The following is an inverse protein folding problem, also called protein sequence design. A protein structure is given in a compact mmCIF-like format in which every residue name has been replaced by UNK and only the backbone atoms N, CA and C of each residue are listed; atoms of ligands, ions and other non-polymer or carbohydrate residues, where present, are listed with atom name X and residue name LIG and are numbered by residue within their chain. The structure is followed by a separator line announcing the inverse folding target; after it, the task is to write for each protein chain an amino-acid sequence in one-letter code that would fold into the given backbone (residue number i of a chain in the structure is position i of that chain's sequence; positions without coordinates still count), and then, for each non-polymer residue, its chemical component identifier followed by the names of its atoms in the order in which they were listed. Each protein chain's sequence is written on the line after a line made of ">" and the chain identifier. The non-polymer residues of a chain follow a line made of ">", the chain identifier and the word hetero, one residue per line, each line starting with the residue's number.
data_IF_434783769871
#
_entry.id   IF_434783769871
#
_cell.length_a   1.000
_cell.length_b   1.000
_cell.length_c   1.000
_cell.angle_alpha   90.00
_cell.angle_beta   90.00
_cell.angle_gamma   90.00
#
_symmetry.space_group_name_H-M   'P 1'
#
loop_
_entity.id
_entity.type
_entity.pdbx_description
1 polymer ?
#
# COMPACT_ATOMS: atom_id res chain seq x y z
N UNK A 1 7.86 -32.61 -50.12
CA UNK A 1 7.10 -31.41 -49.97
C UNK A 1 6.81 -31.51 -48.23
N UNK A 2 7.87 -31.05 -47.33
CA UNK A 2 7.22 -31.45 -45.66
C UNK A 2 6.12 -30.20 -45.50
N UNK A 3 5.33 -31.15 -44.97
CA UNK A 3 4.15 -30.06 -44.29
C UNK A 3 4.67 -29.87 -43.08
N UNK A 4 4.84 -28.51 -42.63
CA UNK A 4 5.30 -27.69 -41.79
C UNK A 4 4.37 -27.93 -40.16
N UNK A 5 4.64 -28.28 -39.33
CA UNK A 5 3.53 -28.47 -38.04
C UNK A 5 2.98 -26.77 -37.99
N UNK A 6 1.59 -27.32 -38.26
CA UNK A 6 0.94 -26.19 -37.77
C UNK A 6 1.35 -25.93 -36.44
N UNK A 7 2.04 -24.80 -36.14
CA UNK A 7 2.36 -24.39 -34.75
C UNK A 7 0.56 -23.90 -34.33
N UNK A 8 0.29 -24.58 -33.25
CA UNK A 8 -1.31 -24.36 -32.74
C UNK A 8 -1.30 -23.04 -31.25
N UNK A 9 -0.99 -22.18 -31.53
CA UNK A 9 -1.39 -21.05 -30.74
C UNK A 9 -1.94 -21.55 -29.39
N UNK A 10 -2.03 -22.12 -27.96
CA UNK A 10 -2.85 -21.71 -27.64
C UNK A 10 -3.40 -20.94 -27.13
N UNK A 11 -4.44 -20.57 -27.62
CA UNK A 11 -5.22 -19.22 -26.84
C UNK A 11 -5.55 -19.46 -25.38
N UNK A 12 -4.56 -18.79 -24.71
CA UNK A 12 -4.73 -18.49 -22.88
C UNK A 12 -6.24 -17.99 -22.75
N UNK A 13 -6.74 -19.05 -22.37
CA UNK A 13 -8.19 -18.29 -22.31
C UNK A 13 -8.31 -16.87 -21.02
N UNK A 14 -8.44 -15.62 -21.14
CA UNK A 14 -8.12 -14.31 -20.37
C UNK A 14 -8.69 -14.84 -19.40
N UNK A 15 -8.24 -15.20 -18.03
CA UNK A 15 -8.59 -14.65 -16.97
C UNK A 15 -7.97 -13.32 -15.83
N UNK A 16 -9.31 -12.94 -15.19
CA UNK A 16 -9.25 -11.97 -14.22
C UNK A 16 -8.52 -13.00 -12.92
N UNK A 17 -7.33 -12.94 -12.46
CA UNK A 17 -6.24 -13.69 -11.25
C UNK A 17 -6.37 -12.36 -9.80
N UNK A 18 -6.58 -12.84 -8.95
CA UNK A 18 -7.12 -11.67 -7.69
C UNK A 18 -5.46 -12.83 -6.92
N UNK A 19 -4.73 -11.91 -6.84
CA UNK A 19 -3.34 -11.74 -5.79
C UNK A 19 -3.90 -11.56 -4.10
N UNK A 20 -3.13 -11.92 -3.22
CA UNK A 20 -3.33 -11.69 -1.89
C UNK A 20 -1.87 -11.77 -1.46
N UNK A 21 -1.04 -10.55 -0.12
CA UNK A 21 -0.69 -10.77 0.76
C UNK A 21 -0.58 -10.67 1.70
N UNK A 22 -0.55 -11.42 3.10
CA UNK A 22 -1.22 -11.82 4.13
C UNK A 22 0.12 -10.51 5.14
N UNK A 23 -0.44 -10.23 6.18
CA UNK A 23 0.61 -9.54 7.21
C UNK A 23 0.95 -8.50 6.41
N UNK A 24 0.73 -7.71 5.27
CA UNK A 24 1.07 -6.19 4.49
C UNK A 24 -0.22 -5.39 4.45
N UNK A 25 0.14 -4.14 5.05
CA UNK A 25 -1.29 -3.32 4.75
C UNK A 25 -1.49 -2.79 3.25
N UNK A 26 0.36 -2.39 3.00
CA UNK A 26 0.55 -2.16 1.46
C UNK A 26 1.62 -3.04 0.89
N UNK A 27 1.92 -3.13 -0.40
CA UNK A 27 3.01 -3.40 -0.43
C UNK A 27 3.46 -3.64 -2.08
N UNK A 28 4.49 -3.00 -2.57
CA UNK A 28 4.51 -3.03 -3.92
C UNK A 28 5.57 -3.58 -4.11
N UNK A 29 5.76 -4.48 -5.10
CA UNK A 29 6.45 -5.46 -5.89
C UNK A 29 7.15 -5.20 -7.59
N UNK A 30 8.18 -4.82 -7.71
CA UNK A 30 8.78 -4.50 -8.88
C UNK A 30 8.97 -6.22 -9.55
N UNK A 31 8.25 -6.59 -10.88
CA UNK A 31 8.59 -7.39 -11.40
C UNK A 31 9.09 -6.82 -12.98
N UNK A 32 10.04 -7.67 -13.06
CA UNK A 32 10.48 -7.73 -14.38
C UNK A 32 9.75 -8.50 -15.71
N UNK A 33 9.55 -8.12 -17.16
CA UNK A 33 8.84 -8.43 -17.95
C UNK A 33 9.80 -8.38 -19.40
N UNK A 34 10.28 -9.39 -19.85
CA UNK A 34 11.35 -8.95 -20.87
C UNK A 34 12.70 -7.72 -20.53
N UNK A 35 12.49 -6.43 -20.87
CA UNK A 35 13.51 -5.77 -20.62
C UNK A 35 12.81 -4.46 -19.03
N UNK A 36 11.54 -4.74 -19.05
CA UNK A 36 11.06 -3.24 -18.42
C UNK A 36 10.69 -4.18 -16.86
N UNK A 37 10.87 -2.90 -15.81
CA UNK A 37 10.14 -3.41 -14.85
C UNK A 37 9.08 -2.48 -14.51
N UNK A 38 7.75 -3.71 -13.92
CA UNK A 38 6.17 -3.40 -13.59
C UNK A 38 6.81 -3.01 -12.26
N UNK A 39 5.88 -1.96 -11.36
CA UNK A 39 5.39 -2.07 -10.24
C UNK A 39 4.00 -3.06 -9.96
N UNK A 40 3.77 -3.24 -9.28
CA UNK A 40 2.61 -4.28 -8.92
C UNK A 40 2.47 -3.65 -7.42
N UNK A 41 1.48 -2.98 -7.26
CA UNK A 41 0.79 -2.18 -5.83
C UNK A 41 -0.56 -2.88 -5.32
N UNK A 42 -0.01 -3.69 -4.52
CA UNK A 42 -1.18 -4.22 -3.66
C UNK A 42 -1.33 -3.33 -2.67
N UNK A 43 -2.75 -3.37 -2.33
CA UNK A 43 -3.61 -2.61 -1.47
C UNK A 43 -4.57 -3.03 -0.75
N UNK A 44 -5.14 -2.18 0.10
CA UNK A 44 -6.58 -2.42 0.94
C UNK A 44 -6.16 -3.41 1.93
N UNK A 45 -5.03 -3.94 2.44
CA UNK A 45 -4.65 -4.52 3.34
C UNK A 45 -4.77 -3.73 4.83
N UNK A 46 -5.29 -5.15 6.14
CA UNK A 46 -5.35 -3.88 7.24
C UNK A 46 -4.69 -4.88 8.19
N UNK A 47 -4.08 -4.46 9.43
CA UNK A 47 -3.81 -5.38 10.51
C UNK A 47 -4.15 -4.80 11.86
N UNK A 48 -5.09 -5.71 12.62
CA UNK A 48 -5.70 -5.49 13.80
C UNK A 48 -5.73 -6.31 14.55
N UNK A 49 -6.17 -6.17 15.53
CA UNK A 49 -6.24 -7.34 16.80
C UNK A 49 -7.31 -8.04 16.72
N UNK A 50 -8.34 -7.90 15.75
CA UNK A 50 -9.06 -8.70 15.44
C UNK A 50 -9.23 -9.67 14.41
N UNK A 51 -7.98 -9.34 13.71
CA UNK A 51 -7.32 -10.32 12.31
C UNK A 51 -6.79 -9.23 11.08
N UNK A 52 -6.25 -10.06 10.26
CA UNK A 52 -5.25 -9.78 9.30
C UNK A 52 -6.57 -9.71 7.68
N UNK A 53 -6.69 -8.86 7.40
CA UNK A 53 -6.88 -8.59 5.86
C UNK A 53 -5.94 -8.61 5.12
N UNK A 54 -5.88 -9.41 3.83
CA UNK A 54 -4.44 -9.07 3.03
C UNK A 54 -4.96 -7.84 2.03
N UNK A 55 -3.66 -7.63 2.04
CA UNK A 55 -3.61 -6.42 0.77
C UNK A 55 -3.45 -7.61 -0.77
N UNK A 56 -4.89 -6.82 -1.53
CA UNK A 56 -5.07 -7.31 -2.63
C UNK A 56 -4.80 -6.66 -4.33
N UNK A 57 -4.36 -7.68 -5.18
CA UNK A 57 -4.08 -7.31 -6.44
C UNK A 57 -4.66 -7.94 -7.84
N UNK A 58 -5.57 -7.12 -8.42
CA UNK A 58 -6.46 -8.06 -9.01
C UNK A 58 -5.66 -7.51 -10.78
N UNK A 59 -5.34 -8.46 -11.35
CA UNK A 59 -5.37 -7.59 -12.90
C UNK A 59 -5.25 -9.75 -14.16
N UNK A 60 -6.02 -8.79 -14.93
CA UNK A 60 -6.39 -9.58 -16.14
C UNK A 60 -5.02 -9.78 -17.29
N UNK A 61 -4.16 -9.35 -17.53
CA UNK A 61 -3.04 -9.41 -18.08
C UNK A 61 -2.18 -10.59 -17.84
N UNK A 62 -2.20 -11.50 -18.86
CA UNK A 62 -1.55 -13.06 -18.96
C UNK A 62 -0.26 -12.85 -18.32
N UNK A 63 0.21 -11.90 -19.20
CA UNK A 63 2.16 -11.49 -18.98
C UNK A 63 2.30 -11.06 -17.53
N UNK A 64 1.46 -10.82 -16.64
CA UNK A 64 1.90 -9.88 -15.72
C UNK A 64 1.62 -11.03 -14.40
N UNK A 65 0.59 -12.02 -15.28
CA UNK A 65 0.10 -13.25 -14.25
C UNK A 65 1.24 -14.21 -14.15
N UNK A 66 1.69 -14.14 -15.13
CA UNK A 66 2.76 -15.25 -15.73
C UNK A 66 3.85 -15.02 -14.84
N UNK A 67 4.47 -13.31 -14.78
CA UNK A 67 5.87 -13.17 -14.00
C UNK A 67 5.71 -12.66 -13.00
N UNK A 68 4.41 -13.01 -11.99
CA UNK A 68 4.06 -12.58 -10.59
C UNK A 68 4.00 -14.22 -10.34
N UNK A 69 3.37 -14.99 -10.72
CA UNK A 69 3.52 -16.46 -10.54
C UNK A 69 4.87 -17.10 -10.51
N UNK A 70 5.92 -16.12 -11.49
CA UNK A 70 7.08 -16.88 -11.49
C UNK A 70 8.24 -15.99 -10.43
N UNK A 71 7.89 -15.00 -9.86
CA UNK A 71 8.30 -13.90 -9.27
C UNK A 71 9.24 -14.74 -7.69
N UNK A 72 9.78 -14.46 -7.42
CA UNK A 72 10.56 -14.71 -5.62
C UNK A 72 9.18 -15.03 -5.05
N UNK A 73 8.61 -14.03 -4.62
CA UNK A 73 7.97 -13.52 -3.71
C UNK A 73 6.29 -14.50 -3.37
N UNK A 74 6.09 -14.81 -5.05
CA UNK A 74 5.18 -15.67 -5.17
C UNK A 74 5.74 -17.08 -4.62
N UNK A 75 7.00 -17.62 -5.34
CA UNK A 75 7.53 -18.67 -4.66
C UNK A 75 7.99 -19.17 -3.31
N UNK A 76 8.32 -18.01 -2.80
CA UNK A 76 7.97 -17.99 -0.63
C UNK A 76 6.49 -18.17 -0.73
N UNK A 77 5.49 -17.69 -1.22
CA UNK A 77 4.46 -18.06 -0.83
C UNK A 77 3.60 -16.24 0.22
N UNK A 78 4.30 -15.45 -0.27
CA UNK A 78 4.14 -14.34 0.70
C UNK A 78 3.07 -13.56 -0.59
N UNK A 79 2.34 -14.21 -1.83
CA UNK A 79 1.84 -13.93 -2.77
C UNK A 79 1.31 -14.80 -3.01
N UNK A 80 0.12 -14.99 -2.90
CA UNK A 80 -1.09 -16.14 -3.72
C UNK A 80 -2.22 -15.65 -3.92
N UNK A 81 -2.31 -16.61 -5.13
CA UNK A 81 -3.89 -16.72 -5.32
C UNK A 81 -4.67 -16.64 -4.86
N UNK A 82 -6.01 -16.08 -5.21
CA UNK A 82 -7.39 -16.15 -3.96
C UNK A 82 -8.41 -16.06 -4.81
N UNK A 83 -8.59 -16.05 -6.23
CA UNK A 83 -9.60 -15.98 -6.83
C UNK A 83 -9.39 -15.93 -8.42
N UNK A 84 -9.51 -16.82 -9.53
CA UNK A 84 -9.57 -16.74 -10.28
C UNK A 84 -10.59 -17.07 -11.39
N UNK A 85 -11.10 -16.01 -12.26
CA UNK A 85 -12.15 -15.70 -12.86
C UNK A 85 -12.17 -15.15 -14.24
N UNK A 86 -13.12 -16.23 -15.19
CA UNK A 86 -12.79 -15.73 -16.49
C UNK A 86 -13.16 -14.53 -17.11
N UNK A 87 -12.42 -13.53 -17.55
CA UNK A 87 -13.14 -12.76 -18.22
C UNK A 87 -14.13 -12.90 -19.62
N UNK A 88 -15.54 -13.06 -19.06
CA UNK A 88 -16.36 -12.98 -19.62
C UNK A 88 -17.23 -11.98 -18.92
N UNK A 89 -17.97 -10.96 -19.33
CA UNK A 89 -18.49 -10.05 -18.74
C UNK A 89 -19.57 -9.90 -17.58
N UNK A 90 -19.41 -10.69 -16.84
CA UNK A 90 -20.24 -11.05 -15.67
C UNK A 90 -20.31 -10.55 -14.44
N UNK A 91 -19.62 -10.07 -14.30
CA UNK A 91 -19.52 -9.51 -12.76
C UNK A 91 -20.52 -9.01 -12.19
N UNK A 92 -21.14 -8.42 -13.04
CA UNK A 92 -22.45 -7.75 -12.42
C UNK A 92 -23.50 -8.82 -12.21
N UNK A 93 -24.17 -10.42 -12.77
CA UNK A 93 -24.40 -11.40 -11.99
C UNK A 93 -24.39 -12.14 -11.21
N UNK A 94 -22.92 -12.07 -10.76
CA UNK A 94 -22.40 -12.44 -9.33
C UNK A 94 -23.15 -11.68 -8.30
N UNK A 95 -22.74 -10.12 -8.08
CA UNK A 95 -23.01 -9.49 -6.93
C UNK A 95 -24.59 -9.55 -7.08
N UNK A 96 -25.42 -9.39 -8.30
CA UNK A 96 -27.51 -9.32 -7.77
C UNK A 96 -27.58 -10.55 -7.62
N UNK A 97 -27.02 -11.67 -7.34
CA UNK A 97 -27.81 -12.75 -6.88
C UNK A 97 -27.14 -12.84 -5.38
N UNK A 98 -26.11 -12.41 -4.98
CA UNK A 98 -25.67 -12.60 -3.62
C UNK A 98 -26.54 -11.22 -2.92
N UNK A 99 -26.75 -10.42 -3.20
CA UNK A 99 -27.86 -8.98 -3.06
C UNK A 99 -29.70 -9.82 -2.48
N UNK A 100 -29.86 -10.48 -3.94
CA UNK A 100 -31.02 -10.09 -3.98
C UNK A 100 -31.30 -11.67 -2.79
N UNK A 101 -30.50 -12.63 -3.01
CA UNK A 101 -30.61 -13.55 -1.86
C UNK A 101 -30.30 -13.34 -0.45
N UNK A 102 -29.61 -12.73 -0.05
CA UNK A 102 -29.42 -11.65 1.44
C UNK A 102 -30.97 -11.25 1.26
N UNK A 103 -31.15 -10.60 0.80
CA UNK A 103 -32.55 -9.97 0.81
C UNK A 103 -33.80 -10.84 1.04
N UNK A 104 -33.71 -11.91 0.26
CA UNK A 104 -34.54 -12.65 0.76
C UNK A 104 -34.71 -13.60 1.98
N UNK A 105 -33.65 -14.05 2.24
CA UNK A 105 -33.39 -14.68 3.52
C UNK A 105 -33.81 -13.51 4.68
N UNK A 106 -33.57 -12.46 4.52
CA UNK A 106 -33.81 -11.30 5.50
C UNK A 106 -35.61 -10.67 5.21
N UNK A 107 -36.43 -10.97 4.82
CA UNK A 107 -37.79 -10.76 3.81
C UNK A 107 -38.35 -12.14 4.51
N UNK A 108 -37.65 -13.10 5.06
CA UNK A 108 -38.54 -14.45 5.04
C UNK A 108 -38.61 -14.57 7.08
N UNK A 109 -37.90 -13.75 7.47
CA UNK A 109 -37.37 -14.26 9.20
C UNK A 109 -38.65 -13.04 10.18
N UNK A 110 -39.64 -12.03 8.82
CA UNK A 110 -40.65 -11.09 9.72
C UNK A 110 -41.89 -11.24 9.38
N UNK A 111 -42.47 -12.88 9.33
CA UNK A 111 -43.79 -12.98 8.99
C UNK A 111 -44.33 -13.84 10.03
N UNK A 112 -43.74 -14.36 10.69
CA UNK A 112 -44.28 -14.73 12.50
C UNK A 112 -44.02 -14.32 13.52
N UNK A 113 -44.37 -13.11 13.79
CA UNK A 113 -44.86 -12.22 14.81
C UNK A 113 -45.17 -11.31 14.68
N UNK A 114 -46.45 -10.22 15.04
CA UNK A 114 -47.19 -10.96 16.04
C UNK A 114 -48.48 -9.99 15.73
N UNK A 115 -49.59 -10.45 15.06
CA UNK A 115 -50.77 -9.86 15.42
C UNK A 115 -51.33 -9.74 16.27
N UNK A 116 -51.75 -8.03 17.14
CA UNK A 116 -51.64 -8.01 18.63
C UNK A 116 -51.50 -6.33 18.80
N UNK A 117 -52.47 -4.96 18.28
CA UNK A 117 -53.18 -4.19 18.62
C UNK A 117 -53.13 -3.67 20.27
N UNK A 118 -52.29 -2.60 20.52
CA UNK A 118 -53.07 -1.33 21.05
C UNK A 118 -51.83 -0.21 21.28
N UNK A 119 -51.98 1.01 20.76
CA UNK A 119 -52.05 2.24 20.79
C UNK A 119 -53.19 2.70 22.29
N UNK A 120 -52.97 3.20 23.50
CA UNK A 120 -52.23 4.46 23.60
C UNK A 120 -51.37 5.62 24.60
N UNK A 121 -50.74 6.52 24.41
CA UNK A 121 -50.53 7.57 24.90
C UNK A 121 -49.67 8.06 25.85
N UNK A 122 -49.16 9.34 25.61
CA UNK A 122 -48.46 10.36 26.62
C UNK A 122 -47.47 10.58 26.58
N UNK A 123 -46.27 11.88 26.13
CA UNK A 123 -45.71 12.43 26.84
C UNK A 123 -44.83 12.54 28.40
N UNK A 124 -43.85 12.67 28.15
CA UNK A 124 -42.81 13.56 28.74
C UNK A 124 -41.84 13.89 28.52
N UNK A 125 -41.79 14.92 28.13
CA UNK A 125 -40.29 15.51 28.07
C UNK A 125 -38.99 15.23 29.32
N UNK A 126 -37.66 14.99 29.16
CA UNK A 126 -36.80 15.97 29.38
C UNK A 126 -35.81 15.49 30.67
N UNK A 127 -34.55 15.33 31.04
CA UNK A 127 -33.80 15.35 31.90
C UNK A 127 -33.78 14.04 32.62
N UNK A 128 -31.73 13.34 32.71
CA UNK A 128 -30.95 13.11 33.74
C UNK A 128 -29.64 13.09 33.65
N UNK A 129 -28.96 12.13 34.15
CA UNK A 129 -27.96 13.60 34.87
C UNK A 129 -26.52 13.37 34.48
N UNK A 130 -25.15 13.73 34.52
CA UNK A 130 -24.48 13.90 36.03
C UNK A 130 -23.77 14.75 36.10
N UNK A 131 -23.38 15.53 36.75
CA UNK A 131 -22.01 16.38 37.13
C UNK A 131 -21.18 15.23 37.73
N UNK A 132 -19.71 15.66 37.59
CA UNK A 132 -18.97 16.16 39.09
C UNK A 132 -17.01 16.22 38.17
N UNK A 133 -16.68 17.17 37.75
CA UNK A 133 -15.87 17.64 38.73
C UNK A 133 -14.09 16.99 39.04
N UNK A 134 -13.00 17.46 38.40
CA UNK A 134 -12.40 18.77 38.75
C UNK A 134 -11.21 19.33 37.96
N UNK A 135 -11.20 20.80 38.15
CA UNK A 135 -9.88 21.55 37.65
C UNK A 135 -8.30 20.88 38.15
N UNK A 136 -7.13 20.73 37.20
CA UNK A 136 -6.53 22.37 37.49
C UNK A 136 -5.32 22.19 36.35
N UNK A 137 -5.26 23.84 36.50
CA UNK A 137 -4.58 24.27 35.02
C UNK A 137 -2.64 23.80 35.32
N UNK A 138 -1.68 24.34 34.66
CA UNK A 138 -1.53 25.08 33.71
C UNK A 138 0.43 24.79 33.11
N UNK A 139 0.24 25.53 31.74
CA UNK A 139 1.26 25.82 31.49
C UNK A 139 2.91 25.37 31.75
N UNK A 140 3.41 25.65 30.76
CA UNK A 140 5.07 24.99 30.62
C UNK A 140 6.08 24.34 29.88
N UNK A 141 6.03 25.20 28.47
CA UNK A 141 7.34 25.14 27.41
C UNK A 141 8.23 25.85 28.55
N UNK A 142 9.72 25.92 28.15
CA UNK A 142 10.60 26.64 27.45
C UNK A 142 11.47 25.12 26.99
N UNK A 143 12.32 25.23 25.93
CA UNK A 143 13.55 25.08 25.69
C UNK A 143 14.77 24.60 25.92
N UNK A 144 15.65 24.05 25.27
CA UNK A 144 17.25 24.01 25.51
C UNK A 144 17.62 23.35 25.58
N UNK A 145 18.79 22.15 25.29
CA UNK A 145 20.08 21.83 25.15
C UNK A 145 20.78 21.09 26.08
N UNK A 146 21.69 20.39 25.22
CA UNK A 146 22.76 19.61 25.17
C UNK A 146 23.33 18.18 25.65
N UNK A 147 23.70 17.01 24.79
CA UNK A 147 24.50 16.89 24.25
C UNK A 147 25.85 15.58 25.35
N UNK A 148 26.48 15.00 24.76
CA UNK A 148 27.52 14.04 24.88
C UNK A 148 27.29 12.11 25.10
N UNK A 149 27.72 12.04 23.95
CA UNK A 149 29.13 11.45 23.51
C UNK A 149 29.64 10.10 24.30
N UNK A 150 29.81 8.95 23.50
CA UNK A 150 30.96 7.90 23.82
C UNK A 150 30.14 6.79 23.02
N UNK A 151 30.90 6.35 22.08
CA UNK A 151 32.08 5.42 21.32
C UNK A 151 32.12 4.35 21.69
N UNK A 152 32.57 2.89 21.46
CA UNK A 152 32.76 2.41 20.00
C UNK A 152 32.86 1.08 20.25
N UNK A 153 32.91 0.34 19.10
CA UNK A 153 33.61 -0.59 18.63
C UNK A 153 33.20 -1.23 17.66
N UNK A 154 32.97 -0.88 15.78
CA UNK A 154 34.24 -1.24 14.88
C UNK A 154 34.50 -2.85 14.59
N UNK A 155 34.14 -3.71 13.40
CA UNK A 155 35.06 -3.96 12.66
C UNK A 155 35.07 -3.39 11.39
N UNK A 156 35.89 -3.38 10.91
CA UNK A 156 36.13 -2.95 9.36
C UNK A 156 36.20 -4.35 8.30
N UNK A 157 36.31 -4.14 7.50
CA UNK A 157 37.67 -4.35 6.36
C UNK A 157 36.89 -4.06 4.86
N UNK A 158 37.63 -2.96 4.42
CA UNK A 158 37.75 -2.65 3.09
C UNK A 158 37.28 -2.87 1.92
N UNK A 159 37.09 -1.82 0.93
CA UNK A 159 37.56 -1.31 -0.21
C UNK A 159 37.25 -0.31 -0.28
N UNK A 160 38.44 0.29 -0.67
CA UNK A 160 38.94 2.13 -1.33
C UNK A 160 39.31 1.13 -2.98
N UNK A 161 38.56 2.33 -3.78
CA UNK A 161 38.97 2.65 -5.31
C UNK A 161 38.93 3.64 -5.47
N UNK A 162 39.36 4.67 -5.44
CA UNK A 162 40.28 5.60 -6.38
C UNK A 162 38.71 6.45 -7.13
N UNK A 163 39.25 7.73 -7.07
CA UNK A 163 38.41 8.92 -8.02
C UNK A 163 38.56 8.46 -9.30
N UNK A 164 36.87 8.27 -9.91
CA UNK A 164 35.95 9.04 -10.90
C UNK A 164 35.44 9.81 -10.77
N UNK A 165 35.81 10.92 -11.72
CA UNK A 165 34.65 12.04 -11.46
C UNK A 165 32.94 11.37 -12.20
N UNK A 166 32.53 11.05 -11.23
CA UNK A 166 30.94 10.99 -11.65
C UNK A 166 29.85 12.02 -12.31
N UNK A 167 29.43 12.24 -13.30
CA UNK A 167 28.84 13.65 -13.90
C UNK A 167 27.73 13.70 -12.85
N UNK A 168 28.80 15.19 -12.45
CA UNK A 168 27.77 15.16 -10.80
C UNK A 168 26.59 16.07 -11.42
N UNK A 169 25.70 15.66 -11.30
CA UNK A 169 24.16 16.45 -12.30
C UNK A 169 23.71 18.01 -11.09
N UNK A 170 24.05 18.86 -11.68
CA UNK A 170 23.93 19.89 -11.07
C UNK A 170 22.48 20.15 -11.16
N UNK A 171 21.07 20.66 -10.37
CA UNK A 171 20.16 20.67 -10.42
C UNK A 171 19.74 22.20 -10.04
N UNK A 172 19.44 23.00 -10.55
CA UNK A 172 18.74 24.42 -10.04
C UNK A 172 17.72 24.33 -9.38
N UNK A 173 18.09 24.62 -8.06
CA UNK A 173 16.51 24.35 -6.70
C UNK A 173 15.85 25.76 -6.47
N UNK A 174 15.27 26.28 -6.51
CA UNK A 174 14.96 27.69 -5.61
C UNK A 174 14.65 27.77 -4.34
N UNK A 175 14.34 26.45 -3.80
CA UNK A 175 13.69 26.45 -2.74
C UNK A 175 13.79 25.07 -1.71
N UNK A 176 14.37 24.68 -0.70
CA UNK A 176 14.50 23.39 -0.11
C UNK A 176 12.96 22.31 -0.75
N UNK A 177 12.15 22.91 -0.34
CA UNK A 177 11.06 22.04 -0.72
C UNK A 177 11.15 21.21 -2.34
N UNK A 178 11.57 21.95 -3.40
CA UNK A 178 11.69 21.85 -4.46
C UNK A 178 12.75 20.68 -4.44
N UNK A 179 13.91 20.41 -3.85
CA UNK A 179 14.82 19.70 -3.43
C UNK A 179 14.18 18.58 -3.03
N UNK A 180 13.29 18.62 -2.15
CA UNK A 180 12.68 17.32 -1.39
C UNK A 180 12.14 16.71 -2.45
N UNK A 181 11.03 17.52 -3.35
CA UNK A 181 10.31 17.10 -4.46
C UNK A 181 11.09 16.03 -5.09
N UNK A 182 12.25 16.86 -6.04
CA UNK A 182 12.93 16.21 -6.49
C UNK A 182 13.73 14.83 -6.46
N UNK A 183 14.34 14.87 -5.13
CA UNK A 183 14.15 13.83 -4.54
C UNK A 183 13.45 12.35 -4.06
N UNK A 184 12.34 12.70 -4.31
CA UNK A 184 11.57 12.08 -4.12
C UNK A 184 10.51 11.57 -5.39
N UNK A 185 10.86 11.98 -6.32
CA UNK A 185 10.15 11.88 -8.05
C UNK A 185 11.43 10.75 -8.35
N UNK A 186 12.65 11.40 -8.39
CA UNK A 186 13.45 10.58 -8.95
C UNK A 186 13.97 9.72 -8.19
N UNK A 187 14.50 9.26 -7.26
CA UNK A 187 15.09 8.29 -6.36
C UNK A 187 14.15 7.87 -5.15
N UNK A 188 12.56 8.07 -4.59
CA UNK A 188 11.34 7.54 -4.19
C UNK A 188 11.76 7.75 -2.27
N UNK A 189 12.83 9.13 -2.27
CA UNK A 189 12.87 9.53 -1.12
C UNK A 189 11.16 9.85 -0.30
N UNK A 190 11.61 9.98 1.23
CA UNK A 190 10.23 10.28 1.91
C UNK A 190 10.69 11.67 2.68
N UNK A 191 9.76 12.94 2.72
CA UNK A 191 10.11 14.17 3.07
C UNK A 191 10.34 13.85 4.65
N UNK A 192 9.29 12.95 5.23
CA UNK A 192 10.26 12.76 6.88
C UNK A 192 11.69 12.58 6.96
N UNK A 193 12.32 12.15 6.00
CA UNK A 193 14.02 11.78 6.04
C UNK A 193 14.63 13.36 5.38
N UNK A 194 13.56 13.98 4.35
CA UNK A 194 14.65 15.01 4.18
C UNK A 194 14.33 16.46 4.72
N UNK A 195 13.85 16.74 6.47
CA UNK A 195 13.35 17.51 7.43
C UNK A 195 14.89 18.26 7.12
N UNK A 196 15.52 18.16 6.96
CA UNK A 196 16.57 19.20 6.84
C UNK A 196 17.73 19.06 5.67
N UNK A 197 18.10 21.07 5.68
CA UNK A 197 18.84 21.53 4.41
C UNK A 197 20.49 20.44 4.39
N UNK A 198 21.12 19.77 5.06
CA UNK A 198 21.79 18.69 5.30
C UNK A 198 21.54 17.28 4.94
N UNK A 199 20.55 17.32 5.48
CA UNK A 199 19.63 15.55 5.10
C UNK A 199 19.36 15.86 3.49
N UNK A 200 19.27 16.76 2.86
CA UNK A 200 18.90 17.05 1.84
C UNK A 200 20.24 17.13 0.26
N UNK A 201 20.99 17.38 1.00
CA UNK A 201 22.10 18.15 0.25
C UNK A 201 23.54 16.13 0.66
N UNK A 202 23.07 15.79 1.40
CA UNK A 202 23.55 14.12 1.75
C UNK A 202 22.52 12.95 0.71
N UNK A 203 21.78 13.24 0.84
CA UNK A 203 20.93 12.81 -0.22
C UNK A 203 21.41 13.05 -1.74
N UNK A 204 21.46 13.72 -1.91
CA UNK A 204 21.65 14.08 -3.20
C UNK A 204 23.44 13.96 -3.70
N UNK A 205 24.09 14.23 -2.49
CA UNK A 205 25.36 13.50 -2.57
C UNK A 205 25.59 11.95 -2.76
N UNK A 206 24.40 11.24 -2.28
CA UNK A 206 24.75 10.19 -2.90
C UNK A 206 24.60 9.01 -3.83
N UNK A 207 23.62 10.42 -4.80
CA UNK A 207 23.51 9.86 -6.39
C UNK A 207 23.76 10.83 -6.84
N UNK A 208 25.07 11.50 -6.34
CA UNK A 208 25.69 12.18 -7.73
C UNK A 208 25.04 13.57 -7.68
N UNK A 209 24.17 13.61 -7.12
CA UNK A 209 23.42 15.66 -7.50
C UNK A 209 23.77 16.43 -6.24
N UNK A 210 24.13 17.61 -7.22
CA UNK A 210 24.24 18.95 -6.49
C UNK A 210 23.94 19.77 -6.42
N UNK A 211 22.57 20.25 -5.64
CA UNK A 211 21.62 21.12 -5.48
C UNK A 211 22.46 22.95 -5.49
N UNK A 212 21.94 23.21 -6.40
CA UNK A 212 22.30 25.37 -6.53
C UNK A 212 21.07 25.90 -6.20
N UNK A 213 21.14 26.39 -4.83
CA UNK A 213 20.28 27.93 -4.44
C UNK A 213 19.25 27.37 -3.48
N UNK A 214 19.84 25.99 -2.37
CA UNK A 214 19.54 25.84 -1.21
C UNK A 214 20.04 26.02 -0.17
#
# INVERSE_FOLDING_TARGET
>A
MGLQPALFIKKNKDMIKKYAVYGKVEFVMAITIANNSINVDFSGGSITSRGVIPATYTTNNPLLQKALEESSEFKVGIVRVISAIPEANDVRVARAKEEAEKARQEAALKTEEEAGKKEPSAVIESKSPEQTNVEVLQEGQPDEVQDTTDVQETESEVIASEGASQPKTTVNVTCREDAVEYLKANFGYTSSKLRSKGAVEKAAEQHGINFVGL
#
